data_IF_367434972457
#
_entry.id   IF_367434972457
#
_cell.length_a   1.000
_cell.length_b   1.000
_cell.length_c   1.000
_cell.angle_alpha   90.00
_cell.angle_beta   90.00
_cell.angle_gamma   90.00
#
_symmetry.space_group_name_H-M   'P 1'
#
loop_
_entity.id
_entity.type
_entity.pdbx_description
1 polymer ?
#
# COMPACT_ATOMS: atom_id res chain seq x y z
N UNK A 1 8.93 16.07 -0.06
CA UNK A 1 8.12 15.08 -0.77
C UNK A 1 8.92 14.22 -0.55
N UNK A 2 8.18 13.57 0.27
CA UNK A 2 8.47 12.04 0.34
C UNK A 2 8.47 10.64 -1.05
N UNK A 3 9.21 10.01 -0.60
CA UNK A 3 9.46 8.63 -1.55
C UNK A 3 8.20 8.63 -2.03
N UNK A 4 7.83 8.44 -3.05
CA UNK A 4 6.90 7.72 -3.74
C UNK A 4 6.88 5.92 -4.41
N UNK A 5 6.15 4.74 -3.71
CA UNK A 5 6.77 3.79 -3.88
C UNK A 5 5.12 2.65 -4.29
N UNK A 6 5.23 2.07 -5.02
CA UNK A 6 3.90 1.29 -5.33
C UNK A 6 4.83 -0.20 -4.59
N UNK A 7 3.04 -0.94 -4.17
CA UNK A 7 3.83 -2.05 -3.58
C UNK A 7 2.41 -2.90 -3.98
N UNK A 8 3.05 -4.39 -4.20
CA UNK A 8 1.87 -4.88 -4.74
C UNK A 8 2.05 -6.68 -3.67
N UNK A 9 0.94 -6.69 -2.62
CA UNK A 9 0.71 -7.76 -1.95
C UNK A 9 -0.30 -8.52 -2.33
N UNK A 10 -0.77 -9.86 -1.71
CA UNK A 10 -1.50 -10.48 -1.71
C UNK A 10 -3.25 -9.94 -1.29
N UNK A 11 -3.80 -10.17 -1.71
CA UNK A 11 -5.15 -9.44 -1.39
C UNK A 11 -5.90 -10.01 -0.34
N UNK A 12 -6.14 -8.90 0.99
CA UNK A 12 -6.51 -8.89 2.17
C UNK A 12 -7.04 -7.36 1.96
N UNK A 13 -8.78 -7.86 2.88
CA UNK A 13 -9.78 -7.65 2.89
C UNK A 13 -9.23 -6.49 3.83
N UNK A 14 -10.14 -4.77 3.75
CA UNK A 14 -10.11 -4.17 4.80
C UNK A 14 -8.83 -3.16 4.73
N UNK A 15 -7.90 -3.22 4.19
CA UNK A 15 -6.76 -2.64 3.65
C UNK A 15 -7.30 -0.90 3.12
N UNK A 16 -7.15 0.00 4.21
CA UNK A 16 -7.58 1.30 4.05
C UNK A 16 -6.40 2.80 3.87
N UNK A 17 -6.57 3.55 3.50
CA UNK A 17 -5.61 4.71 3.43
C UNK A 17 -5.22 4.91 4.83
N UNK A 18 -5.54 5.09 5.68
CA UNK A 18 -5.62 5.10 6.98
C UNK A 18 -4.74 4.43 8.12
N UNK A 19 -4.19 2.98 7.31
CA UNK A 19 -3.33 2.16 7.84
C UNK A 19 -1.92 2.54 7.05
N UNK A 20 -0.57 2.40 7.61
CA UNK A 20 0.67 2.15 7.21
C UNK A 20 1.42 0.76 6.86
N UNK A 21 2.02 1.00 5.71
CA UNK A 21 3.09 -0.68 5.69
C UNK A 21 3.85 -0.27 6.38
N UNK A 22 4.38 -1.18 7.50
CA UNK A 22 5.59 -1.34 8.48
C UNK A 22 6.47 -2.24 7.23
N UNK A 23 7.36 -1.95 6.44
CA UNK A 23 8.40 -2.85 5.77
C UNK A 23 10.43 -2.47 6.44
N UNK A 24 10.79 -3.61 7.12
CA UNK A 24 11.91 -3.34 7.63
C UNK A 24 11.64 -2.08 8.28
N UNK A 25 13.08 -1.09 8.04
CA UNK A 25 12.59 0.02 8.88
C UNK A 25 12.25 1.54 8.28
N UNK A 26 11.42 1.13 7.56
CA UNK A 26 10.48 2.35 6.69
C UNK A 26 9.18 1.82 7.13
N UNK A 27 8.27 3.64 7.51
CA UNK A 27 6.83 3.24 7.37
C UNK A 27 6.27 4.07 6.16
N UNK A 28 5.40 3.49 5.78
CA UNK A 28 5.32 3.92 4.44
C UNK A 28 3.45 4.29 4.60
N UNK A 29 2.61 5.30 4.78
CA UNK A 29 1.99 5.62 4.54
C UNK A 29 0.88 5.53 3.47
N UNK A 30 -0.02 4.55 3.26
CA UNK A 30 -1.24 4.64 2.31
C UNK A 30 -1.51 5.56 1.10
N UNK A 31 -1.38 5.86 0.42
CA UNK A 31 -2.13 6.47 -0.40
C UNK A 31 -3.53 6.55 -1.19
N UNK A 32 -3.37 5.45 -1.86
CA UNK A 32 -4.47 4.60 -2.42
C UNK A 32 -4.18 3.13 -2.33
N UNK A 33 -5.60 2.21 -2.68
CA UNK A 33 -5.48 0.87 -2.19
C UNK A 33 -6.33 0.22 -3.51
N UNK A 34 -5.61 -0.56 -4.77
CA UNK A 34 -6.40 -0.96 -5.34
C UNK A 34 -6.60 -2.56 -5.81
N UNK A 35 -7.67 -2.79 -6.57
CA UNK A 35 -7.58 -4.41 -6.79
C UNK A 35 -7.58 -4.33 -8.32
N UNK A 36 -6.54 -4.15 -9.42
CA UNK A 36 -6.52 -3.96 -10.72
C UNK A 36 -7.52 -4.93 -11.40
N UNK A 37 -7.31 -6.07 -11.21
CA UNK A 37 -8.06 -7.00 -11.91
C UNK A 37 -9.04 -7.78 -11.30
N UNK A 38 -9.95 -7.42 -10.36
CA UNK A 38 -11.09 -7.15 -9.98
C UNK A 38 -10.92 -8.58 -9.13
N UNK A 39 -10.25 -9.53 -9.49
CA UNK A 39 -10.31 -10.74 -9.11
C UNK A 39 -9.92 -11.53 -7.63
N UNK A 40 -9.30 -10.10 -6.69
CA UNK A 40 -8.79 -10.59 -5.44
C UNK A 40 -7.92 -11.21 -5.26
N UNK A 41 -6.78 -11.27 -6.16
CA UNK A 41 -6.13 -12.19 -6.23
C UNK A 41 -4.48 -11.23 -5.77
N UNK A 42 -4.29 -10.12 -5.91
CA UNK A 42 -3.56 -9.24 -5.49
C UNK A 42 -3.91 -7.50 -4.90
N UNK A 43 -3.79 -7.20 -3.95
CA UNK A 43 -3.73 -5.36 -4.10
C UNK A 43 -2.73 -4.93 -4.61
N UNK A 44 -2.60 -3.66 -4.85
CA UNK A 44 -1.90 -2.42 -5.22
C UNK A 44 -1.33 -1.43 -4.55
N UNK A 45 -0.80 -0.85 -4.01
CA UNK A 45 -0.44 0.05 -3.13
C UNK A 45 0.19 0.97 -3.42
N UNK A 46 -0.43 2.18 -3.80
CA UNK A 46 0.77 3.30 -3.97
C UNK A 46 0.75 4.01 -2.67
N UNK A 47 1.76 4.46 -2.36
CA UNK A 47 2.56 4.33 -0.77
C UNK A 47 3.79 5.75 -0.70
N UNK A 48 3.54 6.62 0.36
CA UNK A 48 4.51 7.79 0.20
C UNK A 48 5.25 7.24 1.70
N UNK A 49 6.61 7.61 1.74
CA UNK A 49 7.59 7.21 2.99
C UNK A 49 7.45 8.24 4.01
N UNK A 50 7.10 8.00 4.84
CA UNK A 50 7.10 9.03 6.15
C UNK A 50 8.49 9.37 6.61
N UNK A 51 8.74 10.48 6.52
CA UNK A 51 9.79 11.51 6.72
C UNK A 51 10.17 11.15 8.00
#
# INVERSE_FOLDING_TARGET
>A
AGTKLRLTIRYRSGITTEMRVLWNARVLNIRAVGNPDGRKRFLVLDCEEET
#
